data_IF_659680877141
#
_entry.id   IF_659680877141
#
_cell.length_a   1.000
_cell.length_b   1.000
_cell.length_c   1.000
_cell.angle_alpha   90.00
_cell.angle_beta   90.00
_cell.angle_gamma   90.00
#
_symmetry.space_group_name_H-M   'P 1'
#
loop_
_entity.id
_entity.type
_entity.pdbx_description
1 polymer ?
#
# COMPACT_ATOMS: atom_id res chain seq x y z
N UNK A 1 -20.70 21.33 -13.43
CA UNK A 1 -19.93 20.02 -14.27
C UNK A 1 -19.44 18.87 -13.57
N UNK A 2 -20.06 18.01 -14.07
CA UNK A 2 -20.12 16.46 -13.95
C UNK A 2 -18.40 16.50 -13.86
N UNK A 3 -17.82 15.76 -12.47
CA UNK A 3 -16.70 15.03 -12.10
C UNK A 3 -16.14 13.84 -13.47
N UNK A 4 -14.67 14.36 -14.13
CA UNK A 4 -14.70 13.68 -14.79
C UNK A 4 -14.13 12.21 -14.22
N UNK A 5 -14.98 10.67 -14.68
CA UNK A 5 -14.33 9.69 -14.60
C UNK A 5 -12.95 9.30 -14.15
N UNK A 6 -12.41 8.36 -13.35
CA UNK A 6 -11.36 7.89 -13.43
C UNK A 6 -10.91 6.47 -13.06
N UNK A 7 -10.26 6.25 -14.05
CA UNK A 7 -10.18 4.35 -14.44
C UNK A 7 -8.82 4.18 -13.85
N UNK A 8 -8.73 2.93 -13.70
CA UNK A 8 -7.29 1.93 -13.61
C UNK A 8 -7.25 1.24 -14.84
N UNK A 9 -5.87 1.45 -15.53
CA UNK A 9 -5.50 0.70 -16.92
C UNK A 9 -3.85 -0.25 -16.70
N UNK A 10 -3.87 0.51 -15.84
CA UNK A 10 -2.09 -0.85 -15.67
C UNK A 10 -1.68 -0.78 -13.84
N UNK A 11 -1.33 -1.87 -13.74
CA UNK A 11 -1.12 -2.11 -12.19
C UNK A 11 0.60 -2.44 -12.24
N UNK A 12 1.07 -2.36 -11.25
CA UNK A 12 2.53 -3.40 -10.61
C UNK A 12 2.81 -3.28 -9.53
N UNK A 13 3.39 -4.28 -8.76
CA UNK A 13 3.61 -4.65 -7.94
C UNK A 13 4.89 -5.25 -7.59
N UNK A 14 5.83 -5.44 -6.31
CA UNK A 14 6.64 -5.58 -5.92
C UNK A 14 6.31 -6.12 -3.99
N UNK A 15 5.73 -7.24 -3.58
CA UNK A 15 5.68 -7.54 -2.32
C UNK A 15 5.74 -9.01 -2.51
N UNK A 16 6.32 -9.21 -0.56
CA UNK A 16 6.77 -10.28 -0.10
C UNK A 16 5.91 -11.46 -0.63
N UNK A 17 4.90 -11.49 -1.32
CA UNK A 17 4.24 -12.52 -1.88
C UNK A 17 4.30 -12.63 -3.53
N UNK A 18 5.13 -11.69 -3.54
CA UNK A 18 5.31 -11.96 -5.55
C UNK A 18 6.16 -10.63 -5.57
N UNK A 19 7.02 -10.31 -7.09
CA UNK A 19 7.44 -9.73 -7.58
C UNK A 19 6.70 -8.94 -9.09
N UNK A 20 5.63 -9.74 -9.02
CA UNK A 20 4.70 -8.94 -10.10
C UNK A 20 3.21 -9.30 -9.52
N UNK A 21 2.38 -8.90 -10.46
CA UNK A 21 1.02 -8.96 -9.82
C UNK A 21 0.36 -10.08 -10.18
N UNK A 22 0.52 -10.89 -11.43
CA UNK A 22 -0.01 -12.43 -11.38
C UNK A 22 0.72 -13.59 -9.92
N UNK A 23 1.80 -13.32 -9.90
CA UNK A 23 2.38 -14.34 -8.77
C UNK A 23 1.94 -13.82 -7.28
N UNK A 24 1.89 -12.44 -7.15
CA UNK A 24 1.44 -11.88 -5.95
C UNK A 24 -0.16 -12.40 -5.63
N UNK A 25 -0.87 -12.05 -6.71
CA UNK A 25 -2.24 -12.32 -6.71
C UNK A 25 -2.46 -14.16 -6.27
N UNK A 26 -1.71 -14.72 -7.32
CA UNK A 26 -2.36 -16.25 -6.85
C UNK A 26 -1.67 -16.64 -5.68
N UNK A 27 -0.98 -16.18 -4.81
CA UNK A 27 -0.45 -16.20 -4.01
C UNK A 27 -1.45 -15.61 -2.81
N UNK A 28 -1.75 -14.58 -3.11
CA UNK A 28 -2.75 -14.38 -2.39
C UNK A 28 -3.89 -14.97 -2.01
N UNK A 29 -4.51 -15.31 -2.88
CA UNK A 29 -5.78 -16.06 -3.14
C UNK A 29 -5.29 -17.76 -2.64
N UNK A 30 -4.23 -18.14 -3.19
CA UNK A 30 -3.84 -19.52 -2.57
C UNK A 30 -3.52 -19.58 -0.69
N UNK A 31 -3.72 -17.74 -0.17
CA UNK A 31 -3.43 -17.95 1.06
C UNK A 31 -2.01 -18.15 1.76
N UNK A 32 -0.83 -17.83 1.24
CA UNK A 32 0.82 -18.29 0.98
C UNK A 32 1.12 -16.94 1.42
N UNK A 33 1.87 -17.52 2.75
CA UNK A 33 2.63 -16.16 3.84
C UNK A 33 3.57 -15.56 2.51
N UNK A 34 4.37 -14.70 2.76
CA UNK A 34 5.38 -14.06 2.00
C UNK A 34 6.37 -13.45 3.43
N UNK A 35 5.75 -14.23 4.84
CA UNK A 35 6.59 -13.93 5.93
C UNK A 35 7.66 -14.69 6.38
N UNK A 36 8.77 -14.95 6.93
CA UNK A 36 9.95 -15.55 7.03
C UNK A 36 11.23 -14.60 7.91
N UNK A 37 11.70 -15.18 8.08
CA UNK A 37 13.32 -14.62 8.88
C UNK A 37 13.74 -13.76 8.14
N UNK A 38 14.29 -12.98 8.46
CA UNK A 38 14.73 -11.72 8.21
C UNK A 38 16.16 -11.93 7.58
N UNK A 39 16.87 -11.67 6.57
CA UNK A 39 18.12 -12.53 5.90
C UNK A 39 19.10 -11.04 5.83
N UNK A 40 18.42 -10.33 5.42
CA UNK A 40 19.55 -8.35 5.08
C UNK A 40 20.22 -8.52 6.43
N UNK A 41 20.51 -8.28 7.64
CA UNK A 41 21.11 -8.01 8.81
C UNK A 41 20.58 -9.22 10.06
N UNK A 42 22.07 -8.74 10.93
CA UNK A 42 21.75 -9.70 11.84
C UNK A 42 20.88 -9.47 12.96
N UNK A 43 19.75 -10.12 13.24
CA UNK A 43 18.67 -10.65 13.99
C UNK A 43 18.69 -10.94 15.31
N UNK A 44 19.82 -11.34 16.12
CA UNK A 44 19.83 -12.18 17.17
C UNK A 44 19.49 -10.97 18.73
N UNK A 45 20.12 -9.92 18.41
CA UNK A 45 19.38 -8.86 19.19
C UNK A 45 18.49 -8.26 19.39
N UNK A 46 17.46 -8.77 18.45
CA UNK A 46 16.18 -8.10 18.47
C UNK A 46 15.03 -8.81 19.08
N UNK A 47 13.61 -8.32 19.68
CA UNK A 47 12.81 -9.50 19.59
C UNK A 47 12.22 -9.78 18.96
N UNK A 48 12.31 -9.60 17.70
CA UNK A 48 11.93 -9.76 16.72
C UNK A 48 12.56 -10.43 14.99
N UNK A 49 12.57 -11.61 14.78
CA UNK A 49 13.66 -12.09 13.67
C UNK A 49 13.26 -12.33 12.55
N UNK A 50 12.27 -11.70 12.13
CA UNK A 50 11.34 -11.99 10.90
C UNK A 50 10.49 -10.87 10.88
N UNK A 51 9.85 -10.63 9.04
CA UNK A 51 9.51 -9.75 8.44
C UNK A 51 8.95 -10.30 7.06
N UNK A 52 8.41 -9.56 6.08
CA UNK A 52 8.06 -9.86 4.92
C UNK A 52 9.03 -8.82 3.81
N UNK A 53 10.24 -9.86 4.13
CA UNK A 53 11.61 -9.19 3.07
C UNK A 53 11.10 -9.21 1.64
N UNK A 54 11.70 -7.96 0.67
CA UNK A 54 11.47 -8.35 -0.68
C UNK A 54 12.54 -9.53 -1.36
N UNK A 55 12.47 -10.82 -1.68
CA UNK A 55 13.44 -11.75 -2.00
C UNK A 55 13.58 -12.09 -3.50
N UNK A 56 14.73 -12.08 -3.93
CA UNK A 56 14.98 -12.46 -5.66
C UNK A 56 14.29 -11.68 -6.73
N UNK A 57 14.45 -10.77 -6.09
CA UNK A 57 14.21 -9.46 -7.51
C UNK A 57 15.04 -9.10 -8.20
N UNK A 58 14.79 -9.94 -9.41
CA UNK A 58 15.24 -9.13 -10.46
C UNK A 58 15.26 -7.62 -11.64
N UNK A 59 16.31 -6.90 -11.11
CA UNK A 59 16.38 -5.85 -11.31
C UNK A 59 16.75 -5.15 -12.94
N UNK A 60 17.34 -6.56 -13.67
CA UNK A 60 17.61 -6.36 -15.02
C UNK A 60 16.70 -5.80 -15.60
N UNK A 61 15.58 -6.44 -15.97
CA UNK A 61 14.68 -5.50 -17.17
C UNK A 61 14.63 -4.24 -16.55
N UNK A 62 14.23 -3.39 -15.68
CA UNK A 62 13.89 -2.40 -15.52
C UNK A 62 14.74 -1.00 -14.88
N UNK A 63 15.78 -1.95 -14.55
CA UNK A 63 17.25 -0.52 -14.21
C UNK A 63 18.56 -1.65 -14.90
N UNK A 64 19.75 -0.32 -14.54
CA UNK A 64 21.33 -0.80 -14.75
C UNK A 64 21.42 -1.27 -13.36
N UNK A 65 22.76 -2.05 -13.46
CA UNK A 65 23.53 -2.55 -12.34
C UNK A 65 23.99 -1.07 -11.17
N UNK A 66 24.33 0.28 -12.39
CA UNK A 66 24.94 1.61 -12.06
C UNK A 66 23.67 2.07 -11.21
N UNK A 67 22.62 2.11 -12.13
CA UNK A 67 21.38 3.04 -11.52
C UNK A 67 21.42 2.37 -10.55
N UNK A 68 20.95 1.15 -10.06
CA UNK A 68 20.49 0.55 -8.47
C UNK A 68 21.48 0.57 -7.50
N UNK A 69 22.94 0.98 -7.82
CA UNK A 69 23.50 1.37 -7.14
C UNK A 69 23.66 2.76 -6.45
N UNK A 70 22.70 3.36 -6.83
CA UNK A 70 22.61 5.14 -6.31
C UNK A 70 21.33 5.22 -6.22
N UNK A 71 20.44 4.07 -5.74
CA UNK A 71 18.77 3.72 -4.99
C UNK A 71 19.18 3.50 -3.86
N UNK A 72 18.44 3.70 -2.85
CA UNK A 72 17.81 2.96 -1.86
C UNK A 72 17.42 1.89 -2.03
N UNK A 73 16.70 0.87 -1.50
CA UNK A 73 15.79 -0.23 -1.79
C UNK A 73 14.22 0.24 -1.77
N UNK A 74 14.14 0.68 -1.58
CA UNK A 74 12.41 1.72 -1.38
C UNK A 74 12.24 2.35 -2.92
N UNK A 75 13.22 2.67 -3.69
CA UNK A 75 13.23 4.03 -4.39
C UNK A 75 13.31 2.29 -5.52
N UNK A 76 14.19 1.47 -5.57
CA UNK A 76 14.18 0.04 -6.53
C UNK A 76 12.62 -0.51 -7.03
N UNK A 77 12.23 -0.67 -5.89
CA UNK A 77 11.14 -1.33 -5.63
C UNK A 77 9.70 -0.50 -5.75
N UNK A 78 9.66 0.61 -6.01
CA UNK A 78 8.52 1.85 -6.27
C UNK A 78 9.13 2.07 -8.21
N UNK A 79 10.27 2.01 -8.46
CA UNK A 79 10.75 2.24 -9.64
C UNK A 79 10.38 1.06 -10.58
N UNK A 80 10.48 -0.44 -10.13
CA UNK A 80 9.56 -1.32 -10.51
C UNK A 80 8.47 -1.71 -10.92
N UNK A 81 7.13 -0.97 -9.57
CA UNK A 81 6.57 -1.01 -9.94
C UNK A 81 5.82 -0.02 -10.31
N UNK A 82 6.36 0.84 -10.66
CA UNK A 82 5.96 2.25 -11.34
C UNK A 82 6.21 1.40 -13.05
N UNK A 83 7.43 1.14 -13.71
CA UNK A 83 7.24 0.50 -15.04
C UNK A 83 6.52 -0.91 -15.48
N UNK A 84 6.19 -1.76 -13.79
CA UNK A 84 5.17 -2.58 -14.76
C UNK A 84 3.98 -1.73 -14.70
N UNK A 85 3.44 -0.88 -13.76
CA UNK A 85 2.28 -0.48 -13.81
C UNK A 85 1.98 0.25 -15.34
N UNK A 86 3.24 0.79 -16.02
CA UNK A 86 3.13 1.63 -17.65
C UNK A 86 3.12 0.45 -18.31
N UNK A 87 3.83 -0.30 -18.24
CA UNK A 87 4.15 -1.71 -19.60
C UNK A 87 2.85 -2.10 -19.40
N UNK A 88 2.35 -2.25 -18.15
CA UNK A 88 0.59 -3.03 -18.20
C UNK A 88 -0.76 -2.12 -18.77
N UNK A 89 -0.13 -0.93 -18.35
CA UNK A 89 -1.78 -0.16 -19.04
C UNK A 89 -1.39 0.27 -20.68
N UNK A 90 0.03 0.03 -21.84
CA UNK A 90 0.41 0.29 -22.59
C UNK A 90 0.26 1.56 -23.56
N UNK A 91 0.08 2.56 -21.76
CA UNK A 91 0.34 4.12 -22.14
C UNK A 91 1.41 4.40 -22.76
N UNK A 92 1.48 5.08 -23.71
CA UNK A 92 2.56 6.26 -24.57
C UNK A 92 2.67 7.35 -24.29
N UNK A 93 3.77 7.68 -23.55
CA UNK A 93 4.00 9.40 -23.28
C UNK A 93 4.87 9.98 -24.80
N UNK A 94 3.93 11.10 -24.96
CA UNK A 94 4.70 11.58 -25.94
C UNK A 94 4.71 12.68 -26.05
N UNK A 95 4.98 14.02 -27.11
CA UNK A 95 5.85 15.13 -26.93
C UNK A 95 4.36 15.97 -26.72
N UNK A 96 3.25 15.38 -26.88
CA UNK A 96 1.87 16.12 -27.06
C UNK A 96 1.54 15.93 -25.50
N UNK A 97 1.36 14.62 -25.06
CA UNK A 97 0.53 14.51 -24.43
C UNK A 97 1.23 14.71 -22.62
N UNK A 98 2.95 14.63 -22.94
CA UNK A 98 4.10 14.89 -21.65
C UNK A 98 3.78 15.21 -20.43
N UNK A 99 2.87 17.10 -20.52
CA UNK A 99 2.49 17.77 -19.77
C UNK A 99 1.49 17.65 -19.01
N UNK A 100 0.34 16.33 -19.92
CA UNK A 100 -1.41 15.96 -19.12
C UNK A 100 -0.76 14.87 -18.34
N UNK A 101 0.75 14.08 -18.60
CA UNK A 101 0.63 12.87 -17.65
C UNK A 101 1.56 13.65 -16.36
N UNK A 102 1.06 12.87 -15.10
CA UNK A 102 1.76 13.12 -13.42
C UNK A 102 1.95 11.59 -13.11
N UNK A 103 3.44 12.14 -12.16
CA UNK A 103 3.34 10.79 -11.35
C UNK A 103 3.58 11.52 -9.46
N UNK A 104 2.63 10.74 -8.96
CA UNK A 104 2.82 10.41 -7.45
C UNK A 104 3.02 9.49 -6.47
N UNK A 105 4.36 9.53 -6.35
CA UNK A 105 4.83 8.52 -5.65
C UNK A 105 5.16 8.82 -4.08
N UNK A 106 4.66 7.53 -3.33
CA UNK A 106 4.95 8.46 -1.82
C UNK A 106 5.85 7.39 -0.90
N UNK A 107 6.44 7.51 -0.12
CA UNK A 107 6.92 6.28 1.19
C UNK A 107 6.38 7.55 2.48
N UNK A 108 6.43 6.45 3.55
CA UNK A 108 6.54 6.53 4.94
C UNK A 108 7.91 7.25 5.38
N UNK A 109 8.83 6.73 5.17
CA UNK A 109 10.13 7.23 6.06
C UNK A 109 11.25 7.24 4.38
N UNK A 110 10.72 6.71 3.85
CA UNK A 110 11.93 7.01 2.55
C UNK A 110 13.37 5.98 2.80
N UNK A 111 14.58 6.60 2.26
CA UNK A 111 15.78 5.52 2.53
C UNK A 111 15.88 5.36 3.65
N UNK A 112 15.92 5.17 4.22
CA UNK A 112 15.91 4.57 5.83
C UNK A 112 17.61 4.20 6.10
N UNK A 113 17.64 2.44 5.22
CA UNK A 113 18.78 1.52 5.15
C UNK A 113 20.13 2.95 4.51
N UNK A 114 20.19 3.45 3.26
CA UNK A 114 20.81 4.12 3.07
C UNK A 114 21.47 5.66 4.09
N UNK A 115 20.04 5.60 4.91
CA UNK A 115 20.66 7.15 5.79
C UNK A 115 21.76 5.91 6.97
N UNK A 116 21.56 5.06 7.22
CA UNK A 116 21.99 3.85 8.26
C UNK A 116 23.72 3.76 7.87
N UNK A 117 23.25 3.52 6.66
CA UNK A 117 24.95 3.06 6.15
C UNK A 117 25.46 4.11 5.91
N UNK A 118 25.39 5.17 5.55
CA UNK A 118 26.14 6.61 5.17
C UNK A 118 26.43 7.21 7.04
N UNK A 119 25.50 6.43 7.94
CA UNK A 119 25.82 7.18 8.96
C UNK A 119 27.27 6.57 9.50
N UNK A 120 27.08 5.38 9.93
CA UNK A 120 28.14 4.21 10.01
C UNK A 120 29.38 4.40 9.42
N UNK A 121 29.36 4.78 8.13
CA UNK A 121 30.78 5.13 7.24
C UNK A 121 31.13 6.45 7.54
N UNK A 122 30.45 7.12 8.06
CA UNK A 122 30.73 8.66 8.21
C UNK A 122 31.50 8.51 9.97
N UNK A 123 30.78 7.85 10.60
CA UNK A 123 31.48 7.18 12.17
C UNK A 123 32.88 6.67 12.00
N UNK A 124 32.50 5.58 11.38
CA UNK A 124 33.73 4.83 11.23
C UNK A 124 35.42 5.38 10.85
N UNK A 125 35.06 6.73 9.55
CA UNK A 125 35.74 7.47 8.93
C UNK A 125 36.39 8.84 9.63
N UNK A 126 35.28 9.16 10.38
CA UNK A 126 35.73 10.82 10.75
C UNK A 126 35.75 11.85 9.59
N UNK A 127 34.93 11.56 8.31
CA UNK A 127 35.24 12.25 7.64
C UNK A 127 33.82 12.63 6.31
N UNK A 128 33.48 13.85 5.98
CA UNK A 128 32.80 14.07 5.03
C UNK A 128 32.82 13.54 3.83
N UNK A 129 34.08 13.91 3.67
CA UNK A 129 34.33 13.41 2.28
C UNK A 129 34.28 11.60 1.11
N UNK A 130 33.69 10.97 2.73
CA UNK A 130 33.42 9.51 2.49
C UNK A 130 32.07 9.08 2.38
N UNK A 131 31.31 10.14 2.44
CA UNK A 131 29.69 10.16 1.65
C UNK A 131 29.64 10.07 0.54
N UNK A 132 28.84 9.42 0.33
CA UNK A 132 28.19 9.33 -1.21
C UNK A 132 28.04 10.61 -1.67
N UNK A 133 28.39 10.98 -3.17
CA UNK A 133 27.62 12.14 -3.69
C UNK A 133 26.05 12.03 -4.04
N UNK A 134 25.65 10.68 -3.55
CA UNK A 134 24.22 9.86 -3.94
C UNK A 134 24.06 9.62 -2.68
N UNK A 135 24.18 10.01 -1.57
CA UNK A 135 23.34 10.05 -0.61
C UNK A 135 22.04 10.41 -0.14
N UNK A 136 22.14 11.62 -0.80
CA UNK A 136 20.81 12.58 -0.66
C UNK A 136 19.89 11.84 -2.02
N UNK A 137 20.08 11.97 -3.33
CA UNK A 137 19.60 11.04 -4.32
C UNK A 137 18.56 10.03 -3.89
N UNK A 138 19.59 9.30 -3.28
CA UNK A 138 19.28 7.43 -2.79
C UNK A 138 18.19 7.80 -1.66
N UNK A 139 18.15 9.00 -0.65
CA UNK A 139 17.44 8.72 0.42
C UNK A 139 15.80 9.48 0.62
N UNK A 140 15.98 10.21 -0.10
CA UNK A 140 14.56 11.79 -0.55
C UNK A 140 13.53 10.75 -1.33
N UNK A 141 12.46 10.56 -0.86
CA UNK A 141 11.11 9.74 -1.24
C UNK A 141 10.22 10.78 -2.41
N UNK A 142 10.83 12.12 -2.69
CA UNK A 142 10.40 12.23 -4.07
C UNK A 142 11.46 11.61 -5.22
N UNK A 143 12.08 11.11 -5.17
CA UNK A 143 13.09 10.41 -6.40
C UNK A 143 12.85 9.23 -6.64
N UNK A 144 11.45 8.66 -6.31
CA UNK A 144 10.87 7.58 -6.74
C UNK A 144 10.41 7.79 -8.19
N UNK A 145 9.47 9.38 -7.75
CA UNK A 145 8.80 9.82 -9.25
C UNK A 145 9.76 10.38 -9.98
N UNK A 146 11.30 11.35 -9.28
CA UNK A 146 11.90 11.74 -10.57
C UNK A 146 12.65 11.03 -11.09
N UNK A 147 12.83 9.45 -10.85
CA UNK A 147 13.43 8.33 -11.77
C UNK A 147 12.53 8.41 -12.75
N UNK A 148 11.03 7.47 -12.35
CA UNK A 148 10.14 7.38 -13.05
C UNK A 148 9.56 8.86 -13.77
N UNK A 149 9.86 9.95 -13.70
CA UNK A 149 10.02 11.09 -15.38
C UNK A 149 10.81 11.02 -15.45
N UNK A 150 11.99 10.57 -15.39
CA UNK A 150 13.12 10.58 -16.14
C UNK A 150 13.14 9.50 -17.18
N UNK A 151 12.96 8.39 -16.70
CA UNK A 151 12.46 7.12 -17.94
C UNK A 151 11.37 7.25 -18.87
N UNK A 152 10.57 7.92 -18.50
CA UNK A 152 9.34 7.68 -19.25
C UNK A 152 9.30 9.40 -19.77
N UNK A 153 9.81 10.10 -19.33
CA UNK A 153 10.19 11.27 -19.63
C UNK A 153 8.69 12.58 -19.81
N UNK A 154 8.26 11.93 -18.44
CA UNK A 154 7.06 12.86 -18.11
C UNK A 154 7.58 13.96 -17.79
N UNK A 155 6.23 14.97 -17.98
CA UNK A 155 6.98 16.44 -17.66
C UNK A 155 5.78 17.23 -17.04
N UNK A 156 4.56 16.80 -16.92
CA UNK A 156 3.80 17.01 -15.90
C UNK A 156 4.07 17.13 -14.36
N UNK A 157 3.18 17.18 -13.61
CA UNK A 157 2.85 17.05 -11.82
C UNK A 157 4.04 15.79 -11.57
N UNK A 158 4.87 16.13 -10.80
CA UNK A 158 5.69 14.98 -10.03
C UNK A 158 6.09 15.51 -8.55
N UNK A 159 4.91 14.72 -7.82
CA UNK A 159 4.73 14.77 -6.22
C UNK A 159 5.16 13.50 -5.55
N UNK A 160 5.17 13.52 -4.42
CA UNK A 160 4.93 12.88 -3.36
C UNK A 160 4.29 13.22 -2.19
N UNK A 161 3.87 12.22 -1.53
CA UNK A 161 3.15 12.33 0.13
C UNK A 161 4.10 11.50 0.41
N UNK A 162 3.82 12.12 2.11
CA UNK A 162 4.71 11.16 3.34
C UNK A 162 3.54 11.21 4.27
N UNK A 163 2.42 10.24 4.53
CA UNK A 163 1.50 10.26 5.58
C UNK A 163 1.41 8.69 6.30
N UNK A 164 2.47 7.96 6.41
CA UNK A 164 2.85 6.93 7.27
C UNK A 164 2.08 5.93 6.55
N UNK A 165 1.34 5.01 7.15
CA UNK A 165 0.81 3.87 6.84
C UNK A 165 -0.18 4.17 5.50
N UNK A 166 -1.11 5.67 5.49
CA UNK A 166 -1.86 6.29 4.21
C UNK A 166 -1.49 6.42 3.14
N UNK A 167 0.02 6.44 3.19
CA UNK A 167 0.51 7.70 2.33
C UNK A 167 0.38 7.02 0.65
N UNK A 168 0.19 5.90 0.57
CA UNK A 168 0.12 5.42 -0.96
C UNK A 168 -1.31 5.33 -1.15
N UNK A 169 -2.12 5.03 -0.46
CA UNK A 169 -3.93 5.49 -0.18
C UNK A 169 -4.00 7.27 -0.30
N UNK A 170 -3.54 7.78 -0.04
CA UNK A 170 -3.61 9.16 0.16
C UNK A 170 -2.98 9.86 -1.36
N UNK A 171 -1.82 9.07 -2.15
CA UNK A 171 -1.39 9.20 -3.21
C UNK A 171 -2.53 9.04 -4.53
N UNK A 172 -2.98 7.85 -4.66
CA UNK A 172 -4.27 7.69 -5.03
C UNK A 172 -5.43 8.12 -5.32
N UNK A 173 -5.53 8.80 -4.57
CA UNK A 173 -7.01 9.75 -3.99
C UNK A 173 -6.22 10.73 -4.52
N UNK A 174 -5.31 11.79 -3.99
CA UNK A 174 -4.65 12.61 -4.80
C UNK A 174 -4.65 12.73 -6.28
N UNK A 175 -4.18 11.94 -6.79
CA UNK A 175 -3.74 11.92 -8.16
C UNK A 175 -5.30 11.45 -8.89
N UNK A 176 -6.31 11.03 -7.93
CA UNK A 176 -7.57 11.08 -8.87
C UNK A 176 -8.10 11.98 -9.16
N UNK A 177 -7.95 13.26 -7.91
CA UNK A 177 -8.59 14.62 -7.89
C UNK A 177 -8.07 15.59 -9.01
N UNK A 178 -6.99 15.34 -8.96
CA UNK A 178 -5.88 16.05 -10.06
C UNK A 178 -6.52 15.56 -11.60
N UNK A 179 -6.84 14.79 -11.76
CA UNK A 179 -7.51 14.22 -12.95
C UNK A 179 -9.31 14.59 -12.85
N UNK A 180 -9.39 14.55 -12.07
CA UNK A 180 -10.98 14.65 -11.86
C UNK A 180 -11.12 16.43 -12.42
N UNK A 181 -9.98 17.29 -11.15
CA UNK A 181 -10.07 19.07 -11.76
C UNK A 181 -9.40 18.94 -13.13
N UNK A 182 -9.10 17.81 -14.26
CA UNK A 182 -8.99 18.27 -15.27
C UNK A 182 -7.14 19.05 -15.25
N UNK A 183 -6.53 18.74 -14.47
CA UNK A 183 -5.20 19.48 -14.69
C UNK A 183 -4.27 18.09 -15.21
N UNK A 184 -4.33 17.14 -15.03
CA UNK A 184 -3.93 16.26 -15.88
C UNK A 184 -5.00 14.96 -16.73
N UNK A 185 -4.67 14.63 -17.84
CA UNK A 185 -5.30 13.35 -18.27
C UNK A 185 -4.97 11.64 -17.71
N UNK A 186 -4.00 11.91 -16.93
CA UNK A 186 -3.16 10.66 -16.49
C UNK A 186 -2.37 10.51 -15.44
N UNK A 187 -2.38 9.82 -14.41
CA UNK A 187 -1.56 10.00 -13.25
C UNK A 187 -0.68 8.31 -12.82
N UNK A 188 0.92 8.14 -13.33
CA UNK A 188 1.20 7.14 -12.25
C UNK A 188 1.19 7.68 -10.62
N UNK A 189 0.35 6.16 -9.84
CA UNK A 189 0.29 6.67 -8.63
C UNK A 189 0.71 5.65 -7.68
N UNK A 190 0.86 5.62 -6.79
CA UNK A 190 1.43 4.31 -5.62
C UNK A 190 2.41 5.38 -4.69
N UNK A 191 3.20 4.21 -3.80
CA UNK A 191 3.87 4.03 -3.20
C UNK A 191 5.15 2.47 -2.80
N UNK A 192 6.08 3.18 -1.97
CA UNK A 192 6.88 2.15 -2.03
C UNK A 192 7.84 2.31 -0.29
N UNK A 193 8.12 1.68 0.04
CA UNK A 193 8.39 1.38 1.05
C UNK A 193 9.76 0.02 1.38
N UNK A 194 11.12 0.20 2.20
CA UNK A 194 12.06 -0.42 2.90
C UNK A 194 12.25 -0.37 4.21
N UNK A 195 11.79 -0.78 5.02
CA UNK A 195 11.85 -0.45 6.41
C UNK A 195 12.47 -1.73 7.58
N UNK A 196 12.20 -2.87 6.75
CA UNK A 196 13.08 -4.04 7.24
C UNK A 196 14.60 -3.90 7.23
N UNK A 197 14.93 -2.69 8.30
CA UNK A 197 16.23 -2.79 8.36
C UNK A 197 16.73 -2.11 9.58
N UNK A 198 17.84 -2.51 10.15
CA UNK A 198 18.53 -2.03 11.77
C UNK A 198 17.85 -1.06 12.18
N UNK A 199 17.62 0.26 12.13
CA UNK A 199 16.91 1.31 12.51
C UNK A 199 15.43 1.39 12.78
N UNK A 200 14.60 0.65 11.61
CA UNK A 200 12.81 0.34 11.02
C UNK A 200 12.66 -0.39 12.19
N UNK A 201 13.31 -1.51 12.17
CA UNK A 201 13.02 -2.89 13.24
C UNK A 201 13.03 -2.62 14.74
N UNK A 202 14.42 -1.56 14.73
CA UNK A 202 14.27 -0.88 16.14
C UNK A 202 13.97 -0.23 17.18
N UNK A 203 13.03 0.70 15.74
CA UNK A 203 12.39 1.66 16.14
C UNK A 203 10.75 1.30 16.65
N UNK A 204 10.72 0.27 15.72
CA UNK A 204 9.12 -0.27 15.88
C UNK A 204 9.10 -1.50 16.56
N UNK A 205 10.19 -2.34 17.47
CA UNK A 205 10.06 -2.99 18.44
C UNK A 205 10.08 -2.43 19.40
N UNK A 206 11.13 -1.11 19.92
CA UNK A 206 10.94 -0.26 20.82
C UNK A 206 9.37 0.38 21.30
N UNK A 207 8.87 0.88 20.43
CA UNK A 207 7.53 1.47 19.77
C UNK A 207 6.25 0.19 20.58
N UNK A 208 6.84 -1.26 20.72
CA UNK A 208 6.35 -2.44 21.04
C UNK A 208 5.01 -2.77 20.13
N UNK A 209 5.41 -2.70 18.52
CA UNK A 209 4.46 -2.92 17.61
C UNK A 209 3.83 -3.59 17.42
N UNK A 210 5.57 -4.61 17.06
CA UNK A 210 6.12 -5.59 16.09
C UNK A 210 5.37 -7.04 17.03
N UNK A 211 5.02 -7.70 16.29
CA UNK A 211 5.01 -9.26 17.16
C UNK A 211 6.21 -9.82 17.06
N UNK A 212 6.24 -10.94 18.48
CA UNK A 212 7.21 -11.61 18.57
C UNK A 212 6.95 -13.04 18.58
N UNK A 213 6.22 -13.58 17.62
CA UNK A 213 6.12 -15.07 17.44
C UNK A 213 7.62 -15.51 16.19
N UNK A 214 8.72 -16.03 16.92
CA UNK A 214 9.82 -16.02 16.51
C UNK A 214 9.81 -17.42 15.96
N UNK A 215 8.71 -18.02 16.57
CA UNK A 215 8.49 -20.01 16.67
C UNK A 215 7.85 -20.25 15.48
N UNK A 216 6.78 -19.33 15.12
CA UNK A 216 5.98 -19.46 14.10
C UNK A 216 6.02 -18.17 13.06
N UNK A 217 6.52 -17.85 12.59
CA UNK A 217 7.25 -16.34 11.68
C UNK A 217 5.67 -16.34 10.76
N UNK A 218 5.31 -17.13 9.79
CA UNK A 218 3.91 -17.50 9.24
C UNK A 218 2.68 -17.28 9.79
N UNK A 219 2.54 -17.57 11.08
CA UNK A 219 1.58 -17.82 11.76
C UNK A 219 1.83 -15.73 12.22
N UNK A 220 2.56 -15.33 12.37
CA UNK A 220 2.48 -13.79 13.39
C UNK A 220 1.49 -13.04 13.15
N UNK A 221 1.48 -12.66 11.59
CA UNK A 221 0.52 -11.37 11.19
C UNK A 221 -0.87 -12.25 11.30
N UNK A 222 -1.89 -12.38 12.22
CA UNK A 222 -3.01 -12.95 12.40
C UNK A 222 -4.52 -11.44 12.44
N UNK A 223 -4.61 -10.96 11.35
CA UNK A 223 -5.61 -9.63 11.82
C UNK A 223 -6.64 -10.67 12.69
N UNK A 224 -7.52 -9.31 13.62
CA UNK A 224 -8.53 -10.02 14.12
C UNK A 224 -8.64 -11.27 15.34
N UNK A 225 -7.59 -12.02 14.81
CA UNK A 225 -7.32 -13.27 15.74
C UNK A 225 -7.22 -13.01 17.23
N UNK A 226 -7.53 -13.50 18.38
CA UNK A 226 -7.35 -13.66 19.91
C UNK A 226 -6.37 -13.59 20.03
N UNK A 227 -5.35 -14.37 19.50
CA UNK A 227 -3.80 -14.24 20.28
C UNK A 227 -2.56 -13.69 18.97
N UNK A 228 -3.16 -12.56 18.64
CA UNK A 228 -2.67 -11.45 17.77
C UNK A 228 -1.48 -10.80 18.77
N UNK A 229 -0.28 -10.15 18.85
CA UNK A 229 0.33 -9.89 19.04
C UNK A 229 1.43 -8.44 18.82
N UNK A 230 0.62 -7.99 17.83
CA UNK A 230 1.82 -6.94 16.89
C UNK A 230 1.16 -6.77 15.50
N UNK A 231 1.77 -6.22 14.98
CA UNK A 231 2.07 -6.37 13.35
C UNK A 231 3.19 -6.45 12.82
N UNK A 232 3.12 -7.49 11.99
CA UNK A 232 4.76 -7.91 11.17
C UNK A 232 5.42 -6.62 9.83
N UNK A 233 6.32 -6.15 10.45
CA UNK A 233 6.52 -5.38 9.09
C UNK A 233 6.91 -6.15 7.60
N UNK A 234 6.32 -5.64 6.56
CA UNK A 234 6.62 -5.85 5.50
C UNK A 234 7.61 -4.54 4.50
N UNK A 235 8.05 -5.21 3.40
CA UNK A 235 8.88 -4.51 2.34
C UNK A 235 7.75 -4.51 1.04
N UNK A 236 8.29 -3.19 0.14
CA UNK A 236 7.08 -3.48 -1.34
C UNK A 236 7.17 -1.85 -2.20
N UNK A 237 6.28 -2.23 -2.94
CA UNK A 237 5.94 -1.16 -3.74
C UNK A 237 4.49 -1.40 -4.27
N UNK A 238 3.63 -0.79 -4.61
CA UNK A 238 2.73 -0.79 -5.54
C UNK A 238 2.24 0.46 -6.48
N UNK A 239 1.94 0.22 -7.43
CA UNK A 239 1.71 1.21 -8.41
C UNK A 239 0.74 1.29 -9.70
N UNK A 240 -0.28 2.12 -9.54
CA UNK A 240 -1.23 2.16 -11.20
C UNK A 240 -0.93 3.22 -11.65
N UNK A 241 -1.50 2.79 -13.04
CA UNK A 241 -1.50 4.23 -13.62
C UNK A 241 -3.27 4.12 -14.28
N UNK A 242 -3.51 5.57 -13.77
CA UNK A 242 -5.01 5.72 -13.52
C UNK A 242 -4.91 7.04 -14.54
N UNK A 243 -6.08 6.90 -15.26
CA UNK A 243 -6.95 7.72 -16.52
C UNK A 243 -8.07 8.27 -16.22
N UNK A 244 -8.46 9.16 -16.80
CA UNK A 244 -9.45 9.75 -17.34
C UNK A 244 -10.24 8.94 -18.60
N UNK A 245 -11.61 8.40 -17.93
CA UNK A 245 -12.17 7.57 -18.74
C UNK A 245 -12.26 7.87 -20.26
N UNK A 246 -12.93 8.88 -20.73
CA UNK A 246 -12.54 9.37 -22.23
C UNK A 246 -11.02 8.77 -22.72
N UNK A 247 -10.29 9.13 -22.16
CA UNK A 247 -9.03 9.23 -22.75
C UNK A 247 -9.07 7.63 -22.94
N UNK A 248 -8.66 7.08 -21.99
CA UNK A 248 -8.36 5.66 -21.78
C UNK A 248 -8.90 4.99 -22.65
N UNK A 249 -10.43 5.31 -23.15
CA UNK A 249 -11.13 4.30 -23.84
C UNK A 249 -10.89 4.90 -25.55
N UNK A 250 -10.75 5.66 -25.73
CA UNK A 250 -10.18 6.89 -27.05
C UNK A 250 -8.99 6.46 -27.55
N UNK A 251 -8.06 5.77 -26.48
CA UNK A 251 -6.88 4.96 -26.75
C UNK A 251 -7.00 3.48 -26.87
N UNK A 252 -8.32 2.76 -26.77
CA UNK A 252 -8.46 1.53 -26.61
C UNK A 252 -7.37 0.65 -25.31
N UNK A 253 -7.43 1.53 -24.21
CA UNK A 253 -6.67 0.66 -22.81
C UNK A 253 -7.97 -0.35 -22.49
N UNK A 254 -7.21 -1.05 -21.80
CA UNK A 254 -7.74 -2.64 -20.93
C UNK A 254 -7.64 -1.74 -19.60
N UNK A 255 -9.46 -1.53 -19.05
CA UNK A 255 -9.84 -1.13 -17.75
C UNK A 255 -9.99 -2.10 -16.65
N UNK A 256 -9.61 -1.85 -15.32
CA UNK A 256 -9.31 -2.71 -14.59
C UNK A 256 -10.49 -2.42 -13.58
N UNK A 257 -10.48 -1.70 -13.42
CA UNK A 257 -11.57 -0.88 -12.30
C UNK A 257 -12.20 0.90 -12.67
N UNK A 258 -13.07 1.34 -11.99
CA UNK A 258 -12.94 2.51 -12.00
C UNK A 258 -12.99 3.49 -10.53
N UNK A 259 -11.84 4.46 -9.99
CA UNK A 259 -12.09 4.48 -8.80
C UNK A 259 -12.90 5.95 -8.42
N UNK A 260 -14.16 5.63 -7.86
CA UNK A 260 -15.28 5.95 -7.46
C UNK A 260 -15.28 7.01 -6.21
N UNK A 261 -14.39 6.78 -5.27
CA UNK A 261 -14.63 7.59 -4.10
C UNK A 261 -13.27 7.33 -3.25
N UNK A 262 -13.02 8.91 -2.88
CA UNK A 262 -12.25 8.97 -1.97
C UNK A 262 -12.31 10.19 -0.65
N UNK A 263 -12.29 9.41 0.66
CA UNK A 263 -12.22 10.03 1.63
C UNK A 263 -11.47 9.69 2.52
N UNK A 264 -11.04 10.57 3.20
CA UNK A 264 -10.17 11.77 4.27
C UNK A 264 -10.68 11.63 5.22
N UNK A 265 -9.32 11.66 7.03
CA UNK A 265 -9.74 12.40 7.97
C UNK A 265 -9.02 12.41 9.02
N UNK A 266 -8.68 13.13 9.95
CA UNK A 266 -7.83 12.83 10.77
C UNK A 266 -8.30 12.58 12.49
N UNK A 267 -7.74 11.81 13.18
CA UNK A 267 -7.89 11.71 14.45
C UNK A 267 -8.07 12.73 15.74
N UNK A 268 -6.91 13.58 15.51
CA UNK A 268 -6.50 14.27 16.28
C UNK A 268 -6.97 13.78 17.97
N UNK A 269 -6.28 12.86 17.99
CA UNK A 269 -5.87 11.78 19.12
C UNK A 269 -5.07 11.33 19.89
N UNK A 270 -3.91 10.80 19.02
CA UNK A 270 -2.81 9.97 19.83
C UNK A 270 -1.51 10.37 18.51
N UNK A 271 -0.59 10.20 19.24
CA UNK A 271 0.41 9.82 17.80
C UNK A 271 0.39 8.79 16.77
N UNK A 272 0.29 7.53 17.79
CA UNK A 272 0.70 6.29 17.09
C UNK A 272 -0.22 5.48 17.34
N UNK A 273 -1.51 5.97 18.37
CA UNK A 273 -2.90 4.85 18.72
C UNK A 273 -4.03 5.72 18.11
N UNK A 274 -4.87 4.63 17.59
CA UNK A 274 -5.85 5.06 17.11
C UNK A 274 -6.95 5.07 18.09
N UNK A 275 -8.28 6.40 18.32
CA UNK A 275 -9.25 6.01 19.17
C UNK A 275 -9.76 5.28 19.44
N UNK A 276 -10.78 4.55 20.43
CA UNK A 276 -10.84 3.23 20.67
C UNK A 276 -12.08 3.14 20.37
N UNK A 277 -12.95 4.18 19.97
CA UNK A 277 -14.64 4.23 18.94
C UNK A 277 -14.20 4.10 17.52
N UNK A 278 -13.06 4.09 17.21
CA UNK A 278 -12.52 4.36 15.56
C UNK A 278 -13.14 5.35 15.10
N UNK A 279 -13.57 6.40 15.46
CA UNK A 279 -13.80 7.51 14.89
C UNK A 279 -13.82 8.24 13.30
N UNK A 280 -12.40 8.12 13.46
CA UNK A 280 -11.57 9.15 12.50
C UNK A 280 -11.98 8.00 11.35
N UNK A 281 -11.74 6.46 11.44
CA UNK A 281 -11.71 5.46 10.55
C UNK A 281 -13.11 5.59 9.88
N UNK A 282 -14.01 5.49 10.62
CA UNK A 282 -15.36 5.87 10.06
C UNK A 282 -15.63 6.91 9.13
N UNK A 283 -14.93 8.36 9.69
CA UNK A 283 -15.11 9.02 8.99
C UNK A 283 -14.83 9.21 7.32
N UNK A 284 -13.23 8.17 7.54
CA UNK A 284 -12.83 8.28 6.03
C UNK A 284 -13.73 7.46 4.79
N UNK A 285 -14.22 6.28 6.08
CA UNK A 285 -15.26 5.54 4.87
C UNK A 285 -16.45 6.62 4.77
N UNK A 286 -17.30 6.91 5.53
CA UNK A 286 -18.29 7.82 5.23
C UNK A 286 -18.11 8.91 4.28
N UNK A 287 -16.90 9.36 4.36
CA UNK A 287 -16.39 10.50 3.74
C UNK A 287 -16.22 9.73 2.46
N UNK A 288 -16.04 8.60 1.81
CA UNK A 288 -15.34 8.06 0.81
C UNK A 288 -17.06 7.59 -0.27
N UNK A 289 -17.92 6.90 0.95
CA UNK A 289 -18.98 6.82 0.49
C UNK A 289 -20.03 7.95 0.45
N UNK A 290 -20.01 8.65 0.86
CA UNK A 290 -20.37 10.52 0.46
C UNK A 290 -19.56 10.72 -1.01
N UNK A 291 -18.38 10.70 -1.41
CA UNK A 291 -17.84 11.20 -2.76
C UNK A 291 -18.32 10.12 -3.73
N UNK A 292 -18.27 8.92 -3.73
CA UNK A 292 -18.67 8.07 -4.97
C UNK A 292 -20.22 7.82 -4.86
N UNK A 293 -21.09 8.89 -3.96
CA UNK A 293 -22.74 8.82 -3.80
C UNK A 293 -23.39 7.34 -3.86
N UNK A 294 -22.49 6.41 -2.65
CA UNK A 294 -23.01 4.99 -2.42
C UNK A 294 -23.97 5.00 -1.19
N UNK A 295 -24.87 4.74 -1.25
CA UNK A 295 -25.22 3.76 0.19
C UNK A 295 -24.19 2.63 0.53
N UNK A 296 -23.86 2.38 1.86
CA UNK A 296 -23.45 1.56 2.76
C UNK A 296 -23.75 -0.05 1.60
N UNK A 297 -25.04 -0.50 2.17
CA UNK A 297 -25.77 -1.84 1.18
C UNK A 297 -24.47 -2.09 -0.23
N UNK A 298 -24.39 -1.14 -1.17
CA UNK A 298 -23.89 -1.26 -2.15
C UNK A 298 -22.48 -1.61 -2.90
N UNK A 299 -21.54 -1.57 -1.16
CA UNK A 299 -20.44 -2.13 -1.00
C UNK A 299 -20.12 -3.65 -0.56
N UNK A 300 -19.53 -4.67 -1.42
CA UNK A 300 -20.15 -5.96 -1.00
C UNK A 300 -18.24 -5.90 -0.07
N UNK A 301 -17.48 -5.69 -0.44
CA UNK A 301 -15.82 -6.34 0.32
C UNK A 301 -15.02 -4.93 0.98
N UNK A 302 -14.82 -5.15 1.85
CA UNK A 302 -13.56 -4.08 2.33
C UNK A 302 -12.28 -4.71 2.70
N UNK A 303 -11.00 -4.49 2.20
CA UNK A 303 -9.65 -4.67 2.14
C UNK A 303 -9.78 -3.60 3.90
N UNK A 304 -9.04 -4.21 4.67
CA UNK A 304 -9.12 -3.68 5.68
C UNK A 304 -7.57 -3.14 6.15
N UNK A 305 -7.38 -2.14 6.85
CA UNK A 305 -5.94 -2.08 7.23
C UNK A 305 -5.71 -2.57 8.22
N UNK A 306 -6.30 -3.77 9.10
CA UNK A 306 -6.03 -4.73 10.38
C UNK A 306 -5.12 -5.16 10.31
N UNK A 307 -4.25 -4.35 11.13
CA UNK A 307 -2.72 -4.72 11.10
C UNK A 307 -1.88 -6.12 12.27
N UNK A 308 -3.18 -6.44 12.46
CA UNK A 308 -2.76 -7.73 13.67
C UNK A 308 -2.44 -6.96 15.04
N UNK A 309 -2.60 -6.28 15.20
CA UNK A 309 -2.58 -5.12 16.85
C UNK A 309 -4.16 -5.63 17.50
N UNK A 310 -4.02 -5.43 18.76
CA UNK A 310 -5.16 -5.82 19.26
C UNK A 310 -5.99 -4.50 19.48
N UNK A 311 -5.55 -3.53 19.73
CA UNK A 311 -6.45 -1.94 19.53
C UNK A 311 -6.61 -1.62 18.48
N UNK A 312 -5.83 -1.74 17.17
CA UNK A 312 -5.94 -1.39 15.92
C UNK A 312 -7.49 -2.29 14.98
N UNK A 313 -6.99 -3.36 15.46
CA UNK A 313 -8.19 -4.24 14.51
C UNK A 313 -9.29 -4.37 15.06
N UNK A 314 -9.90 -4.59 16.41
CA UNK A 314 -10.94 -3.64 17.18
C UNK A 314 -11.76 -2.39 16.89
N UNK A 315 -10.82 -1.31 16.75
CA UNK A 315 -11.11 -0.08 16.89
C UNK A 315 -11.59 -0.01 15.18
N UNK A 316 -10.80 -0.60 14.46
CA UNK A 316 -11.40 -0.63 12.93
C UNK A 316 -12.90 -1.62 12.53
N UNK A 317 -13.27 -2.71 13.27
CA UNK A 317 -14.17 -3.46 13.51
C UNK A 317 -15.46 -2.50 13.76
N UNK A 318 -14.94 -1.71 15.29
CA UNK A 318 -16.20 -0.73 15.14
C UNK A 318 -16.28 0.11 14.08
N UNK A 319 -15.29 0.71 13.87
CA UNK A 319 -15.51 2.11 12.43
C UNK A 319 -16.42 1.47 11.59
N UNK A 320 -16.16 0.31 10.89
CA UNK A 320 -16.80 -0.17 9.95
C UNK A 320 -18.15 -0.61 10.01
N UNK A 321 -18.84 -1.03 11.06
CA UNK A 321 -20.09 -1.43 12.33
C UNK A 321 -20.48 -0.01 12.07
N UNK A 322 -19.81 1.23 12.13
CA UNK A 322 -20.28 2.20 12.32
C UNK A 322 -20.84 3.04 11.31
N UNK A 323 -19.90 2.86 10.22
CA UNK A 323 -19.64 3.57 8.94
C UNK A 323 -20.85 2.61 7.98
N UNK A 324 -21.19 1.23 8.05
CA UNK A 324 -22.10 0.39 6.96
C UNK A 324 -23.45 0.35 8.21
N UNK A 325 -23.36 0.81 9.39
CA UNK A 325 -24.55 0.05 9.91
C UNK A 325 -25.28 -1.45 9.43
N UNK A 326 -26.41 -1.48 9.68
CA UNK A 326 -26.88 -3.02 9.27
C UNK A 326 -25.91 -3.58 7.82
N UNK A 327 -25.73 -2.69 7.22
CA UNK A 327 -25.10 -3.71 5.85
C UNK A 327 -23.69 -4.20 6.10
N UNK A 328 -23.26 -4.02 7.56
CA UNK A 328 -21.47 -4.80 7.85
C UNK A 328 -22.54 -6.10 8.08
N UNK A 329 -23.41 -6.63 8.63
CA UNK A 329 -23.69 -7.78 8.76
C UNK A 329 -23.74 -9.30 7.54
N UNK A 330 -23.39 -7.97 6.23
CA UNK A 330 -23.44 -8.77 4.95
C UNK A 330 -22.19 -8.40 3.94
N UNK A 331 -21.41 -7.54 5.04
CA UNK A 331 -19.87 -7.32 4.49
C UNK A 331 -19.15 -8.12 4.68
N UNK A 332 -18.16 -8.61 3.11
CA UNK A 332 -17.35 -9.49 3.25
C UNK A 332 -15.82 -8.39 3.41
N UNK A 333 -14.98 -8.76 4.56
CA UNK A 333 -13.74 -7.82 5.33
C UNK A 333 -13.00 -8.71 5.15
N UNK A 334 -11.57 -8.18 4.64
CA UNK A 334 -10.26 -9.04 5.18
C UNK A 334 -9.13 -8.42 5.04
N UNK A 335 -7.89 -8.83 5.54
CA UNK A 335 -6.60 -8.33 6.02
C UNK A 335 -5.88 -9.19 4.89
N UNK A 336 -5.44 -8.71 3.76
CA UNK A 336 -4.30 -9.33 2.97
C UNK A 336 -2.63 -8.95 4.03
N UNK A 337 -2.91 -8.21 4.58
CA UNK A 337 -1.34 -8.09 5.48
C UNK A 337 -1.45 -9.17 6.97
N UNK A 338 -2.05 -10.39 6.80
CA UNK A 338 -2.12 -11.61 7.04
C UNK A 338 -1.16 -12.49 6.08
N UNK A 339 -0.78 -12.28 4.70
CA UNK A 339 0.22 -12.77 3.88
C UNK A 339 1.39 -11.96 3.52
N UNK A 340 1.29 -10.29 3.63
CA UNK A 340 1.97 -9.51 2.81
C UNK A 340 3.06 -9.03 4.11
N UNK A 341 2.52 -8.67 5.25
CA UNK A 341 2.69 -8.30 6.64
C UNK A 341 2.48 -6.43 6.39
N UNK A 342 2.65 -5.71 7.20
CA UNK A 342 2.55 -3.77 6.82
C UNK A 342 3.33 -3.57 6.05
N UNK A 343 2.85 -3.37 5.17
CA UNK A 343 4.19 -2.46 4.38
C UNK A 343 3.94 -0.76 3.76
N UNK A 344 3.72 -0.60 5.42
CA UNK A 344 3.92 0.98 6.17
C UNK A 344 3.51 1.83 4.84
N UNK A 345 4.20 2.49 3.91
CA UNK A 345 3.83 3.41 2.82
C UNK A 345 3.35 3.10 1.16
N UNK A 346 3.76 2.14 1.94
CA UNK A 346 3.49 0.96 0.35
C UNK A 346 2.24 0.56 0.22
N UNK A 347 1.55 0.00 1.89
CA UNK A 347 0.66 -0.61 1.74
C UNK A 347 -0.86 -0.66 1.25
N UNK A 348 -1.31 0.54 1.28
CA UNK A 348 -2.37 1.53 0.43
C UNK A 348 -2.43 1.05 -1.17
N UNK A 349 -1.19 0.95 -1.70
CA UNK A 349 -1.27 0.66 -3.27
C UNK A 349 -1.71 -0.65 -3.20
N UNK A 350 -0.42 -1.41 -2.61
CA UNK A 350 -0.66 -2.92 -2.62
C UNK A 350 -2.06 -3.18 -2.49
N UNK A 351 -3.04 -2.90 -1.56
CA UNK A 351 -4.18 -3.33 -0.61
C UNK A 351 -5.26 -2.92 -1.76
N UNK A 352 -4.78 -1.88 -2.45
CA UNK A 352 -5.68 -0.65 -3.55
C UNK A 352 -5.58 -1.86 -4.72
N UNK A 353 -4.76 -2.31 -5.50
CA UNK A 353 -4.08 -3.35 -6.49
C UNK A 353 -5.07 -4.70 -6.35
N UNK A 354 -4.93 -5.63 -4.88
CA UNK A 354 -5.88 -6.90 -4.71
C UNK A 354 -6.89 -6.36 -4.01
N UNK A 355 -7.53 -5.05 -3.73
CA UNK A 355 -9.31 -4.90 -4.33
C UNK A 355 -9.58 -4.80 -5.48
N UNK A 356 -8.71 -4.09 -6.50
CA UNK A 356 -8.98 -4.57 -8.04
C UNK A 356 -9.27 -5.50 -8.69
N UNK A 357 -8.32 -6.33 -8.38
CA UNK A 357 -7.90 -7.63 -8.73
C UNK A 357 -9.26 -8.36 -8.13
N UNK A 358 -9.88 -8.17 -7.00
CA UNK A 358 -11.15 -9.01 -6.49
C UNK A 358 -11.86 -8.48 -7.02
N UNK A 359 -12.32 -7.37 -7.62
CA UNK A 359 -13.41 -6.81 -8.77
C UNK A 359 -13.26 -7.80 -10.07
N UNK A 360 -12.23 -7.89 -10.21
CA UNK A 360 -11.61 -8.40 -12.03
C UNK A 360 -12.60 -9.63 -11.80
N UNK A 361 -12.02 -10.64 -10.64
CA UNK A 361 -11.72 -12.63 -10.58
C UNK A 361 -13.34 -12.69 -9.92
N UNK A 362 -13.77 -11.74 -9.46
CA UNK A 362 -14.81 -11.55 -8.31
C UNK A 362 -14.62 -12.84 -7.07
N UNK A 363 -13.48 -12.17 -6.60
CA UNK A 363 -13.47 -13.36 -5.29
C UNK A 363 -12.83 -12.41 -4.33
N UNK A 364 -13.54 -12.63 -3.24
CA UNK A 364 -12.85 -12.24 -1.81
C UNK A 364 -11.17 -13.17 -1.16
N UNK A 365 -10.58 -12.22 -1.47
CA UNK A 365 -9.16 -12.93 -0.99
C UNK A 365 -9.10 -13.30 0.92
N UNK A 366 -8.50 -13.98 1.48
CA UNK A 366 -8.84 -14.17 2.75
C UNK A 366 -7.83 -13.61 3.75
N UNK A 367 -8.41 -13.48 5.18
CA UNK A 367 -7.33 -13.72 6.24
C UNK A 367 -6.99 -14.74 6.36
N UNK A 368 -5.77 -15.29 6.47
CA UNK A 368 -5.15 -16.22 6.83
C UNK A 368 -4.45 -16.04 8.71
N UNK A 369 -4.46 -17.28 9.47
CA UNK A 369 -3.72 -17.24 10.62
C UNK A 369 -5.64 -16.95 11.36
N UNK A 370 -6.42 -16.63 11.02
CA UNK A 370 -7.74 -16.58 11.95
C UNK A 370 -8.09 -17.74 12.07
N UNK A 371 -8.10 -18.11 13.58
CA UNK A 371 -8.78 -19.34 13.89
C UNK A 371 -9.86 -18.98 15.26
N UNK A 372 -9.58 -17.90 16.14
CA UNK A 372 -10.82 -17.46 16.87
C UNK A 372 -10.55 -15.94 16.90
N UNK A 373 -11.68 -15.04 16.66
CA UNK A 373 -11.96 -14.06 16.67
C UNK A 373 -11.60 -13.73 18.25
N UNK A 374 -10.94 -12.36 18.09
CA UNK A 374 -10.68 -11.75 19.46
C UNK A 374 -12.06 -10.77 20.00
N UNK A 375 -11.98 -10.37 21.05
CA UNK A 375 -13.57 -9.11 21.95
C UNK A 375 -13.70 -8.26 20.64
N UNK A 376 -14.63 -7.94 20.16
CA UNK A 376 -15.40 -7.44 19.75
C UNK A 376 -14.80 -7.39 18.04
N UNK A 377 -14.43 -8.54 17.94
CA UNK A 377 -13.96 -8.96 16.17
C UNK A 377 -15.14 -9.37 15.82
N UNK A 378 -16.53 -8.96 15.25
CA UNK A 378 -17.51 -9.89 15.19
C UNK A 378 -18.27 -9.63 13.59
N UNK A 379 -17.26 -9.45 12.48
CA UNK A 379 -17.43 -9.54 11.30
C UNK A 379 -17.14 -10.80 10.19
N UNK A 380 -17.14 -10.54 9.12
CA UNK A 380 -16.87 -11.52 8.34
C UNK A 380 -15.61 -11.12 7.91
N UNK A 381 -14.95 -11.92 8.09
CA UNK A 381 -13.23 -11.83 8.03
C UNK A 381 -12.90 -12.28 6.51
N UNK A 382 -13.73 -13.11 6.20
CA UNK A 382 -13.40 -14.51 4.72
C UNK A 382 -12.32 -15.02 5.76
N UNK A 383 -12.29 -16.11 6.92
CA UNK A 383 -11.30 -16.72 7.49
C UNK A 383 -10.07 -18.15 6.59
N UNK A 384 -9.24 -17.78 6.18
CA UNK A 384 -8.05 -18.73 5.85
C UNK A 384 -8.33 -19.43 4.38
N UNK A 385 -9.21 -18.62 3.86
CA UNK A 385 -10.02 -19.40 2.50
C UNK A 385 -10.10 -18.17 1.57
N UNK A 386 -10.00 -18.19 0.17
CA UNK A 386 -10.53 -17.24 -0.62
C UNK A 386 -11.82 -17.38 -0.80
N UNK A 387 -13.04 -16.83 -1.14
CA UNK A 387 -14.47 -16.79 -1.54
C UNK A 387 -15.06 -16.09 -3.07
N UNK A 388 -14.80 -17.03 -3.59
CA UNK A 388 -15.88 -16.72 -4.86
C UNK A 388 -16.81 -16.01 -4.55
N UNK A 389 -17.57 -14.76 -4.68
CA UNK A 389 -18.61 -13.61 -5.04
C UNK A 389 -18.83 -13.04 -5.22
N UNK A 390 -20.03 -12.43 -6.10
CA UNK A 390 -20.42 -11.23 -6.51
C UNK A 390 -19.69 -9.88 -5.76
N UNK A 391 -18.90 -9.18 -6.78
CA UNK A 391 -18.23 -8.11 -6.40
C UNK A 391 -18.79 -6.50 -7.45
N UNK A 392 -19.29 -5.61 -6.84
CA UNK A 392 -19.38 -4.60 -7.78
C UNK A 392 -18.44 -3.34 -7.19
N UNK A 393 -18.77 -3.16 -5.92
CA UNK A 393 -17.92 -2.12 -5.34
C UNK A 393 -16.62 -2.78 -4.20
N UNK A 394 -15.69 -2.80 -4.36
CA UNK A 394 -14.66 -2.79 -3.25
C UNK A 394 -14.11 -1.73 -2.48
N UNK A 395 -14.04 -1.62 -1.20
CA UNK A 395 -13.66 -0.71 -0.60
C UNK A 395 -11.78 -0.86 0.01
N UNK A 396 -10.92 -0.37 -0.17
CA UNK A 396 -9.73 -0.26 0.89
C UNK A 396 -9.57 0.41 1.60
N UNK A 397 -9.26 0.41 3.13
CA UNK A 397 -8.97 0.96 4.07
C UNK A 397 -7.21 1.72 4.78
N UNK A 398 -6.94 2.90 4.68
CA UNK A 398 -5.45 2.69 5.30
C UNK A 398 -5.76 4.12 6.11
N UNK A 399 -4.97 3.25 7.64
CA UNK A 399 -4.74 4.55 8.97
C UNK A 399 -3.44 4.31 9.47
N UNK A 400 -3.09 5.73 9.64
CA UNK A 400 -1.65 5.60 9.84
C UNK A 400 -1.59 6.25 10.93
N UNK A 401 -0.04 6.36 11.44
CA UNK A 401 0.14 7.22 12.50
C UNK A 401 0.25 8.39 12.64
N UNK A 402 -0.35 9.31 13.31
CA UNK A 402 -0.14 10.75 13.34
C UNK A 402 -1.51 11.15 13.06
N UNK A 403 -2.34 9.72 12.99
CA UNK A 403 -3.80 9.97 12.99
C UNK A 403 -4.64 10.10 12.29
N UNK A 404 -4.11 9.53 10.48
CA UNK A 404 -4.03 9.79 9.12
C UNK A 404 -4.86 8.85 8.84
N UNK A 405 -5.88 9.13 8.09
CA UNK A 405 -7.08 8.06 7.23
C UNK A 405 -7.49 8.05 5.67
N UNK A 406 -7.44 7.15 5.45
CA UNK A 406 -7.72 7.42 3.91
C UNK A 406 -8.56 5.89 3.90
N UNK A 407 -10.03 6.30 2.52
CA UNK A 407 -10.37 5.32 1.79
C UNK A 407 -10.52 5.31 0.59
N UNK A 408 -10.30 4.19 -0.25
CA UNK A 408 -10.67 3.99 -1.52
C UNK A 408 -11.58 2.83 -2.03
N UNK A 409 -12.78 3.54 -2.74
CA UNK A 409 -13.67 3.25 -3.57
C UNK A 409 -13.94 2.86 -4.42
N UNK A 410 -13.54 1.66 -5.27
CA UNK A 410 -13.56 1.18 -6.89
C UNK A 410 -14.60 0.22 -7.28
N UNK A 411 -14.70 0.15 -8.44
CA UNK A 411 -16.27 -0.11 -8.99
C UNK A 411 -15.93 -0.78 -10.13
N UNK A 412 -16.45 -2.23 -10.29
CA UNK A 412 -16.63 -3.07 -11.90
C UNK A 412 -16.99 -2.16 -12.60
N UNK A 413 -16.34 -2.08 -13.91
CA UNK A 413 -16.55 -1.55 -15.27
C UNK A 413 -17.04 -2.93 -16.10
#
# INVERSE_FOLDING_TARGET
MSKRRVVITGLGIVSPVGNDVATAWANILAGRSGIAAIERFDTTSFPTHFGGEIRKLDLEPYMSAKDARRMDAFMQYGVVAGIQAMRDSGFQVTEANTQRVGIMMGSGMGGLESIEQTYDKYLETNSPKKVSPFFIPASIINLVGGHLSIIFKITGPNLAVATACTTSTHALGLAMRMIQWGEVDAMLAGGSEMATCVTGMSGFAQARALSQRNDDPQAASRPWDKDRDGFVMGDGAGAMMIEEYEHAKARGARVYAEIVGFGMSGDAFHVTAPPEDGEGARKAMSNALADAKLNPEQVQYVNAHATSTELGDRAETLAIRRAFGPAADKLAVSSTKSMTGHLLGAAGAVEAIFSVLALRDQVAPPTINLHQPGEGCDLDYVPNTARPMSLTYTLSNSFGFGGTNGSLIFRRV
#
